data_IF_420600391768
#
_entry.id   IF_420600391768
#
_cell.length_a   1.000
_cell.length_b   1.000
_cell.length_c   1.000
_cell.angle_alpha   90.00
_cell.angle_beta   90.00
_cell.angle_gamma   90.00
#
_symmetry.space_group_name_H-M   'P 1'
#
loop_
_entity.id
_entity.type
_entity.pdbx_description
1 polymer ?
#
# COMPACT_ATOMS: atom_id res chain seq x y z
N UNK A 1 -5.60 -21.01 -7.79
CA UNK A 1 -5.03 -19.60 -8.27
C UNK A 1 -4.43 -19.18 -7.30
N UNK A 2 -3.35 -18.09 -6.97
CA UNK A 2 -3.19 -17.74 -5.61
C UNK A 2 -3.14 -16.32 -5.61
N UNK A 3 -3.61 -15.67 -5.24
CA UNK A 3 -3.93 -13.93 -4.53
C UNK A 3 -2.84 -13.75 -4.22
N UNK A 4 -2.94 -12.29 -4.85
CA UNK A 4 -1.83 -11.27 -4.40
C UNK A 4 -1.81 -11.32 -2.90
N UNK A 5 -0.71 -10.66 -2.46
CA UNK A 5 -1.07 -10.17 -1.21
C UNK A 5 -1.05 -8.89 -1.15
N UNK A 6 -2.34 -8.22 -0.33
CA UNK A 6 -2.71 -6.98 -0.14
C UNK A 6 -1.97 -6.43 1.06
N UNK A 7 -1.24 -5.26 0.22
CA UNK A 7 -0.77 -4.14 1.58
C UNK A 7 -1.31 -2.68 1.39
N UNK A 8 -1.16 -2.88 2.64
CA UNK A 8 -2.17 -1.01 2.95
C UNK A 8 -1.55 -0.69 4.36
N UNK A 9 -1.13 1.05 3.40
CA UNK A 9 -0.73 1.69 3.75
C UNK A 9 -1.83 2.63 5.12
N UNK A 10 -1.57 2.48 6.61
CA UNK A 10 -2.66 2.73 7.37
C UNK A 10 -1.58 3.02 8.49
N UNK A 11 -1.17 4.64 8.26
CA UNK A 11 -0.54 5.11 9.78
C UNK A 11 -0.96 5.51 10.76
N UNK A 12 -2.33 5.70 10.39
CA UNK A 12 -2.93 6.16 11.83
C UNK A 12 -4.05 5.10 12.47
N UNK A 13 -4.23 3.34 12.13
CA UNK A 13 -4.60 2.63 12.31
C UNK A 13 -6.62 2.75 12.08
N UNK A 14 -6.67 3.60 11.03
CA UNK A 14 -7.99 4.19 10.92
C UNK A 14 -8.61 2.62 10.33
N UNK A 15 -8.19 1.74 9.58
CA UNK A 15 -8.84 0.21 8.75
C UNK A 15 -9.04 -0.59 10.09
N UNK A 16 -10.37 -0.80 10.35
CA UNK A 16 -10.60 -1.78 11.09
C UNK A 16 -11.01 -2.50 10.47
N UNK A 17 -11.44 -4.14 11.67
CA UNK A 17 -11.60 -5.55 11.08
C UNK A 17 -12.61 -5.61 10.32
N UNK A 18 -13.79 -5.00 10.65
CA UNK A 18 -15.12 -4.68 9.64
C UNK A 18 -15.31 -4.79 8.25
N UNK A 19 -13.68 -3.81 8.29
CA UNK A 19 -13.44 -3.93 6.07
C UNK A 19 -13.50 -4.63 5.65
N UNK A 20 -14.02 -4.41 4.51
CA UNK A 20 -14.01 -5.46 3.15
C UNK A 20 -12.49 -6.75 2.81
N UNK A 21 -11.83 -5.08 3.17
CA UNK A 21 -10.50 -5.28 2.51
C UNK A 21 -10.03 -7.08 3.42
N UNK A 22 -10.76 -6.68 4.48
CA UNK A 22 -9.90 -8.37 5.65
C UNK A 22 -11.13 -9.37 5.33
N UNK A 23 -11.96 -9.26 4.71
CA UNK A 23 -13.29 -10.17 4.72
C UNK A 23 -12.63 -11.27 3.70
N UNK A 24 -12.03 -10.70 2.42
CA UNK A 24 -11.88 -10.97 1.01
C UNK A 24 -11.00 -12.06 1.22
N UNK A 25 -10.91 -13.45 0.67
CA UNK A 25 -9.86 -14.42 0.96
C UNK A 25 -8.18 -13.85 0.36
N UNK A 26 -7.74 -14.21 0.55
CA UNK A 26 -5.48 -14.19 0.67
C UNK A 26 -5.13 -13.32 1.62
N UNK A 27 -4.02 -12.75 1.84
CA UNK A 27 -3.41 -12.22 2.82
C UNK A 27 -3.40 -10.82 2.84
N UNK A 28 -3.43 -10.07 3.87
CA UNK A 28 -3.18 -8.44 4.15
C UNK A 28 -2.35 -8.30 5.04
N UNK A 29 -1.44 -7.70 4.29
CA UNK A 29 -0.15 -6.76 5.03
C UNK A 29 -0.46 -5.70 5.51
N UNK A 30 -0.86 -4.97 6.86
CA UNK A 30 -1.03 -3.80 7.22
C UNK A 30 0.62 -2.98 7.47
N UNK A 31 0.91 -2.03 6.68
CA UNK A 31 2.27 -1.22 7.12
C UNK A 31 1.57 0.15 8.33
N UNK A 32 1.83 0.15 9.30
CA UNK A 32 1.55 0.85 10.13
C UNK A 32 2.83 1.53 11.24
N UNK A 33 2.86 2.32 11.49
CA UNK A 33 3.28 3.14 12.57
C UNK A 33 3.66 2.88 14.21
N UNK A 34 2.51 2.27 14.21
CA UNK A 34 2.20 1.76 15.95
C UNK A 34 1.33 0.15 15.86
N UNK A 35 1.46 -0.76 16.63
CA UNK A 35 0.52 -1.82 16.88
C UNK A 35 -0.94 -1.68 16.88
N UNK A 36 -1.48 -2.51 16.71
CA UNK A 36 -3.10 -2.02 16.57
C UNK A 36 -3.73 -3.30 17.60
N UNK A 37 -4.13 -2.94 19.06
CA UNK A 37 -4.57 -3.79 19.66
C UNK A 37 -6.07 -4.49 19.79
N UNK A 38 -6.97 -4.04 18.44
CA UNK A 38 -7.89 -5.10 17.98
C UNK A 38 -7.45 -6.43 17.87
N UNK A 39 -8.50 -7.08 17.62
CA UNK A 39 -8.45 -8.39 17.24
C UNK A 39 -8.65 -8.62 15.63
N UNK A 40 -7.75 -8.75 14.95
CA UNK A 40 -7.49 -9.41 13.34
C UNK A 40 -7.94 -10.77 13.10
N UNK A 41 -8.96 -10.75 11.73
CA UNK A 41 -8.27 -12.35 10.99
C UNK A 41 -6.98 -12.81 11.12
N UNK A 42 -6.58 -14.31 10.77
CA UNK A 42 -5.45 -14.81 10.78
C UNK A 42 -4.84 -14.23 9.53
N UNK A 43 -5.64 -14.16 8.77
CA UNK A 43 -5.16 -13.64 7.39
C UNK A 43 -4.41 -12.32 6.98
N UNK A 44 -4.76 -11.76 8.17
CA UNK A 44 -4.52 -10.33 8.39
C UNK A 44 -2.57 -10.05 9.40
N UNK A 45 -1.92 -9.45 8.46
CA UNK A 45 -0.65 -9.31 9.49
C UNK A 45 -0.34 -7.70 8.94
N UNK A 46 0.34 -7.54 10.56
CA UNK A 46 1.03 -6.17 10.73
C UNK A 46 2.40 -5.72 10.58
N UNK A 47 2.71 -5.30 9.45
CA UNK A 47 4.39 -4.73 9.65
C UNK A 47 4.39 -3.36 10.07
N UNK A 48 5.56 -3.10 11.17
CA UNK A 48 5.53 -2.19 11.87
C UNK A 48 6.78 -1.66 10.93
N UNK A 49 6.96 0.16 10.46
CA UNK A 49 7.53 0.62 9.96
C UNK A 49 7.69 1.80 10.37
N UNK A 50 8.74 2.59 10.70
CA UNK A 50 8.79 3.88 11.44
C UNK A 50 8.37 5.11 10.46
N UNK A 51 8.06 5.94 11.08
CA UNK A 51 7.85 7.15 10.55
C UNK A 51 9.02 7.97 10.05
N UNK A 52 8.71 8.42 9.06
CA UNK A 52 10.08 9.40 8.14
C UNK A 52 8.81 11.00 7.78
N UNK A 53 9.52 12.18 8.74
CA UNK A 53 9.36 13.50 8.06
C UNK A 53 7.31 13.58 8.10
N UNK A 54 6.93 12.68 9.31
CA UNK A 54 5.34 13.11 9.64
C UNK A 54 4.81 11.55 9.08
N UNK A 55 5.61 11.12 7.88
CA UNK A 55 4.57 10.27 7.41
C UNK A 55 5.06 8.34 7.12
N UNK A 56 4.73 7.43 6.90
CA UNK A 56 5.72 6.13 6.97
C UNK A 56 6.32 6.29 6.01
N UNK A 57 7.51 5.80 6.19
CA UNK A 57 8.50 5.72 5.36
C UNK A 57 8.45 4.23 4.23
N UNK A 58 8.25 5.27 3.10
CA UNK A 58 7.83 4.27 1.86
C UNK A 58 9.51 3.18 1.47
N UNK A 59 10.57 3.97 1.41
CA UNK A 59 11.74 3.46 1.09
C UNK A 59 11.66 2.16 1.79
N UNK A 60 11.79 2.38 3.12
CA UNK A 60 12.12 1.16 4.29
C UNK A 60 11.09 0.20 4.03
N UNK A 61 9.74 0.76 3.47
CA UNK A 61 8.62 -0.31 3.28
C UNK A 61 8.65 -1.28 2.46
N UNK A 62 9.24 -0.73 1.33
CA UNK A 62 9.86 -1.28 0.19
C UNK A 62 10.94 -2.49 0.10
N UNK A 63 11.92 -1.83 0.96
CA UNK A 63 12.82 -2.52 1.40
C UNK A 63 12.40 -3.99 2.21
N UNK A 64 11.49 -3.75 3.33
CA UNK A 64 11.26 -4.83 4.04
C UNK A 64 10.26 -5.62 3.02
N UNK A 65 9.38 -4.97 2.02
CA UNK A 65 8.61 -5.94 1.32
C UNK A 65 9.58 -7.07 0.46
N UNK A 66 10.91 -6.73 -0.23
CA UNK A 66 11.35 -7.00 -0.96
C UNK A 66 12.29 -8.32 0.01
N UNK A 67 12.73 -8.08 1.05
CA UNK A 67 13.13 -8.86 1.82
C UNK A 67 12.23 -10.40 2.15
N UNK A 68 11.11 -9.92 2.01
CA UNK A 68 9.86 -11.08 1.91
C UNK A 68 10.02 -11.52 0.73
N UNK A 69 10.77 -11.20 -0.36
CA UNK A 69 10.49 -12.17 -1.87
C UNK A 69 9.36 -11.25 -2.19
N UNK A 70 9.02 -10.50 -2.22
CA UNK A 70 7.84 -9.78 -2.96
C UNK A 70 8.88 -8.99 -4.12
N UNK A 71 8.85 -9.46 -5.53
CA UNK A 71 9.72 -8.60 -6.56
C UNK A 71 8.93 -7.57 -7.31
N UNK A 72 7.45 -8.01 -6.93
CA UNK A 72 6.89 -6.52 -8.03
C UNK A 72 5.67 -6.11 -7.22
N UNK A 73 5.35 -4.68 -6.87
CA UNK A 73 4.20 -4.14 -6.39
C UNK A 73 3.53 -3.02 -7.27
N UNK A 74 1.78 -3.99 -7.18
CA UNK A 74 1.11 -2.89 -8.43
C UNK A 74 0.17 -2.16 -6.93
N UNK A 75 0.44 -0.69 -7.05
CA UNK A 75 0.33 -0.08 -6.23
C UNK A 75 -1.12 1.04 -7.04
N UNK A 76 -2.06 0.78 -6.00
CA UNK A 76 -3.30 1.69 -6.20
C UNK A 76 -3.61 2.79 -5.60
N UNK A 77 -3.33 4.12 -6.06
CA UNK A 77 -3.49 5.06 -4.42
C UNK A 77 -3.77 6.22 -5.08
N UNK A 78 -4.41 7.12 -4.16
CA UNK A 78 -4.94 8.56 -4.65
C UNK A 78 -3.36 9.30 -4.93
N UNK A 79 -3.98 10.54 -5.67
CA UNK A 79 -2.75 12.03 -6.01
C UNK A 79 -1.88 11.73 -5.21
N UNK A 80 -2.03 11.59 -3.75
CA UNK A 80 -1.01 12.21 -2.28
C UNK A 80 0.07 10.77 -2.53
N UNK A 81 -0.34 9.57 -2.52
CA UNK A 81 0.47 8.56 -2.33
C UNK A 81 1.29 8.29 -3.35
N UNK A 82 0.79 8.66 -4.91
CA UNK A 82 0.90 7.93 -5.81
C UNK A 82 2.38 9.61 -6.05
N UNK A 83 1.96 10.34 -5.37
CA UNK A 83 3.37 11.82 -5.53
C UNK A 83 4.26 11.25 -4.55
N UNK A 84 4.13 10.75 -3.80
CA UNK A 84 5.16 10.28 -2.45
C UNK A 84 6.33 9.38 -3.29
N UNK A 85 5.25 8.45 -3.92
CA UNK A 85 5.99 7.48 -4.35
C UNK A 85 7.28 7.71 -5.50
N UNK A 86 6.20 8.53 -6.37
CA UNK A 86 7.30 9.34 -7.13
C UNK A 86 8.20 10.11 -6.83
N UNK A 87 7.64 11.00 -5.77
CA UNK A 87 9.48 11.90 -5.13
C UNK A 87 10.09 10.88 -4.23
N UNK A 88 10.09 9.96 -3.91
CA UNK A 88 11.00 8.83 -3.28
C UNK A 88 11.67 8.02 -3.93
N UNK A 89 11.42 7.97 -5.75
CA UNK A 89 12.26 7.18 -6.82
C UNK A 89 12.23 5.71 -6.61
N UNK A 90 11.05 5.29 -6.26
CA UNK A 90 10.21 4.06 -5.98
C UNK A 90 9.41 3.29 -6.83
N UNK A 91 9.16 4.37 -8.20
CA UNK A 91 7.86 4.13 -9.31
C UNK A 91 9.11 3.71 -10.45
N UNK A 92 9.34 2.37 -10.99
CA UNK A 92 9.96 1.53 -11.71
C UNK A 92 9.31 1.63 -13.48
N UNK A 93 7.78 2.10 -12.96
CA UNK A 93 6.83 1.59 -14.28
C UNK A 93 5.09 2.60 -13.84
N UNK A 94 4.77 3.25 -14.62
CA UNK A 94 3.37 4.50 -14.25
C UNK A 94 2.74 4.00 -15.55
N UNK A 95 1.73 3.25 -14.90
CA UNK A 95 0.27 2.82 -16.27
C UNK A 95 -0.73 3.98 -15.83
N UNK A 96 -1.14 5.16 -16.50
CA UNK A 96 -1.69 6.11 -17.14
C UNK A 96 -3.16 5.43 -17.77
N UNK A 97 -4.14 5.43 -16.90
CA UNK A 97 -5.44 5.50 -17.57
C UNK A 97 -5.85 6.70 -17.55
N UNK A 98 -5.99 7.48 -18.96
CA UNK A 98 -6.94 8.08 -19.40
C UNK A 98 -8.20 7.91 -20.13
N UNK A 99 -9.12 8.54 -19.16
CA UNK A 99 -10.16 8.07 -19.68
C UNK A 99 -11.10 9.67 -20.22
N UNK A 100 -11.41 9.10 -21.44
CA UNK A 100 -12.60 10.85 -22.44
C UNK A 100 -13.34 11.38 -21.89
N UNK A 101 -13.30 11.70 -20.22
CA UNK A 101 -14.66 12.13 -19.62
C UNK A 101 -14.17 13.49 -19.12
N UNK A 102 -14.68 14.63 -19.25
CA UNK A 102 -14.48 15.81 -18.66
C UNK A 102 -15.02 15.65 -16.73
N UNK A 103 -14.15 14.98 -16.16
CA UNK A 103 -14.45 14.89 -14.66
C UNK A 103 -13.46 16.05 -14.14
N UNK A 104 -14.84 17.42 -13.71
CA UNK A 104 -14.07 18.13 -12.79
C UNK A 104 -13.36 17.13 -10.74
N UNK A 105 -12.72 16.88 -11.33
CA UNK A 105 -11.04 16.83 -10.19
C UNK A 105 -11.19 15.22 -9.95
N UNK A 106 -11.56 14.32 -10.04
CA UNK A 106 -9.91 13.19 -9.73
C UNK A 106 -9.43 11.98 -10.57
N UNK A 107 -8.16 12.31 -10.58
CA UNK A 107 -7.57 11.40 -11.54
C UNK A 107 -7.34 9.70 -10.57
N UNK A 108 -7.72 8.42 -10.92
CA UNK A 108 -7.13 7.18 -10.37
C UNK A 108 -6.04 6.88 -10.84
N UNK A 109 -4.68 7.11 -10.23
CA UNK A 109 -3.40 6.30 -11.25
C UNK A 109 -2.91 4.90 -10.29
N UNK A 110 -1.99 3.99 -11.28
CA UNK A 110 -2.13 2.92 -10.85
C UNK A 110 -0.44 2.82 -11.54
N UNK A 111 0.67 2.45 -10.32
CA UNK A 111 1.63 2.13 -10.47
C UNK A 111 2.40 0.53 -10.39
N UNK A 112 3.40 0.64 -10.68
CA UNK A 112 4.40 -0.24 -10.73
C UNK A 112 5.46 -0.29 -9.93
N UNK A 113 5.59 -0.30 -8.62
CA UNK A 113 6.64 0.02 -7.83
C UNK A 113 7.57 -1.85 -7.98
N UNK A 114 8.97 -1.61 -7.67
CA UNK A 114 9.60 -2.73 -7.59
C UNK A 114 9.64 -3.11 -5.81
N UNK A 115 9.70 -3.83 -5.00
CA UNK A 115 10.32 -4.46 -4.12
C UNK A 115 12.01 -4.70 -3.89
N UNK A 116 12.96 -3.93 -3.49
CA UNK A 116 14.20 -4.23 -3.71
C UNK A 116 15.06 -5.34 -2.43
#
# INVERSE_FOLDING_TARGET
>A
MRQPLRVVIDSQNRVTPEHRIVQQAGETLFARLRADERQWPESARTLLVPEHNGHLDLVLLMMLLGKQQINSVWVEAGATLAGALLQAGLVDELIVYIAPKTVRQCGAWIMRAAGA
#
